data_IF_621223020325
#
_entry.id   IF_621223020325
#
_cell.length_a   1.000
_cell.length_b   1.000
_cell.length_c   1.000
_cell.angle_alpha   90.00
_cell.angle_beta   90.00
_cell.angle_gamma   90.00
#
_symmetry.space_group_name_H-M   'P 1'
#
loop_
_entity.id
_entity.type
_entity.pdbx_description
1 polymer ?
#
# COMPACT_ATOMS: atom_id res chain seq x y z
N UNK A 1 5.43 19.08 -0.07
CA UNK A 1 5.69 18.59 1.03
C UNK A 1 4.30 17.70 1.29
N UNK A 2 4.90 16.16 1.13
CA UNK A 2 3.27 15.45 0.48
C UNK A 2 3.24 14.70 2.47
N UNK A 3 2.53 15.60 2.65
CA UNK A 3 2.11 14.90 4.22
C UNK A 3 0.82 14.00 3.61
N UNK A 4 0.79 12.76 3.67
CA UNK A 4 -0.22 11.59 3.24
C UNK A 4 -1.18 11.32 4.32
N UNK A 5 -1.70 12.82 4.23
CA UNK A 5 -3.28 12.50 5.17
C UNK A 5 -4.27 13.30 4.64
N UNK A 6 -5.20 12.77 4.36
CA UNK A 6 -6.90 13.67 3.55
C UNK A 6 -6.32 12.95 2.46
N UNK A 7 -7.15 13.82 1.37
CA UNK A 7 -7.02 14.33 -0.33
C UNK A 7 -5.93 14.31 -0.68
N UNK A 8 -5.33 13.66 -1.98
CA UNK A 8 -4.26 14.20 -2.82
C UNK A 8 -4.63 14.08 -4.19
N UNK A 9 -4.65 14.57 -4.90
CA UNK A 9 -4.70 14.36 -6.86
C UNK A 9 -3.40 15.59 -7.46
N UNK A 10 -2.64 14.91 -8.15
CA UNK A 10 -1.66 15.37 -9.04
C UNK A 10 -0.50 16.28 -8.28
N UNK A 11 -0.39 15.41 -7.10
CA UNK A 11 1.04 15.81 -6.18
C UNK A 11 2.28 14.89 -6.54
N UNK A 12 1.35 13.62 -7.12
CA UNK A 12 2.98 12.78 -7.65
C UNK A 12 3.21 13.38 -8.91
N UNK A 13 4.79 12.98 -9.58
CA UNK A 13 5.16 13.06 -10.65
C UNK A 13 5.85 12.05 -11.03
N UNK A 14 5.41 11.71 -12.61
CA UNK A 14 5.65 10.20 -13.38
C UNK A 14 5.81 11.28 -14.38
N UNK A 15 7.51 10.45 -14.94
CA UNK A 15 8.17 10.63 -16.27
C UNK A 15 8.14 12.81 -16.05
N UNK A 16 8.23 13.26 -15.28
CA UNK A 16 8.66 14.51 -15.54
C UNK A 16 7.49 15.23 -15.30
N UNK A 17 6.29 14.83 -15.36
CA UNK A 17 5.04 15.16 -15.27
C UNK A 17 4.16 15.08 -14.27
N UNK A 18 3.25 16.01 -13.38
CA UNK A 18 2.39 15.94 -12.66
C UNK A 18 1.72 15.15 -13.03
N UNK A 19 1.33 13.28 -11.79
CA UNK A 19 -0.02 12.22 -12.25
C UNK A 19 -1.11 12.78 -12.29
N UNK A 20 -1.82 13.10 -12.95
CA UNK A 20 -3.45 13.50 -12.52
C UNK A 20 -4.06 12.15 -12.97
N UNK A 21 -3.47 11.25 -13.39
CA UNK A 21 -4.54 10.15 -13.54
C UNK A 21 -4.79 9.02 -12.45
N UNK A 22 -4.23 9.56 -11.14
CA UNK A 22 -4.80 8.93 -9.27
C UNK A 22 -4.70 10.17 -8.75
N UNK A 23 -6.18 10.01 -8.08
CA UNK A 23 -6.90 10.59 -6.98
C UNK A 23 -6.11 9.49 -5.50
N UNK A 24 -5.30 9.85 -4.71
CA UNK A 24 -5.70 9.49 -3.39
C UNK A 24 -6.22 9.48 -1.97
N UNK A 25 -6.85 9.34 -0.84
CA UNK A 25 -7.51 9.64 0.38
C UNK A 25 -6.61 8.41 1.30
N UNK A 26 -5.80 9.34 1.88
CA UNK A 26 -4.76 8.49 2.69
C UNK A 26 -5.10 8.94 4.13
N UNK A 27 -5.40 7.60 5.30
CA UNK A 27 -6.09 7.60 6.45
C UNK A 27 -5.62 6.90 7.46
N UNK A 28 -4.93 6.73 8.84
CA UNK A 28 -4.63 5.77 9.85
C UNK A 28 -6.36 5.30 10.08
N UNK A 29 -6.79 3.96 9.58
CA UNK A 29 -7.86 3.24 9.60
C UNK A 29 -8.28 3.16 11.43
N UNK A 30 -6.85 2.66 12.05
CA UNK A 30 -7.31 2.13 13.68
C UNK A 30 -7.49 4.00 14.58
N UNK A 31 -6.61 4.72 14.17
CA UNK A 31 -6.34 5.98 14.61
C UNK A 31 -6.23 7.22 14.62
N UNK A 32 -7.03 8.61 14.54
CA UNK A 32 -7.68 9.28 14.08
C UNK A 32 -6.23 10.44 14.75
N UNK A 33 -5.13 10.15 16.13
CA UNK A 33 -4.24 10.88 16.33
C UNK A 33 -3.51 9.95 17.25
N UNK A 34 -2.32 9.25 16.13
CA UNK A 34 -1.39 8.60 17.20
C UNK A 34 -1.06 9.03 18.15
N UNK A 35 -0.84 8.31 19.30
CA UNK A 35 -0.55 8.61 20.56
C UNK A 35 1.14 8.37 20.66
N UNK A 36 2.08 9.42 19.72
CA UNK A 36 3.10 8.91 20.56
C UNK A 36 3.92 10.42 20.44
N UNK A 37 5.23 10.11 21.49
CA UNK A 37 5.76 10.97 21.75
C UNK A 37 5.81 12.55 20.57
N UNK A 38 5.94 13.65 21.26
CA UNK A 38 5.96 14.73 20.14
C UNK A 38 6.92 14.88 19.69
N UNK A 39 8.08 14.42 19.68
CA UNK A 39 9.09 14.86 19.22
C UNK A 39 9.66 13.79 18.03
N UNK A 40 9.18 12.60 18.18
CA UNK A 40 8.56 11.56 17.16
C UNK A 40 7.71 11.66 16.52
N UNK A 41 6.78 12.23 16.58
CA UNK A 41 5.63 13.14 15.64
C UNK A 41 6.29 14.09 15.04
N UNK A 42 6.90 14.52 14.99
CA UNK A 42 7.78 16.23 14.66
C UNK A 42 8.54 15.45 13.54
N UNK A 43 9.67 14.64 13.75
CA UNK A 43 10.29 13.97 13.41
C UNK A 43 10.22 12.90 12.01
N UNK A 44 8.31 12.56 12.53
CA UNK A 44 7.75 11.44 11.18
C UNK A 44 6.36 11.99 11.42
N UNK A 45 5.66 13.23 10.57
CA UNK A 45 4.81 13.37 10.28
C UNK A 45 3.83 12.72 9.28
N UNK A 46 4.81 12.05 8.59
CA UNK A 46 3.94 11.08 7.39
C UNK A 46 3.51 9.60 8.06
N UNK A 47 3.85 9.32 9.06
CA UNK A 47 3.56 8.32 9.94
C UNK A 47 2.36 8.69 11.37
N UNK A 48 2.81 9.50 11.81
CA UNK A 48 2.22 10.24 13.00
C UNK A 48 1.48 11.84 13.06
N UNK A 49 0.49 12.56 12.06
CA UNK A 49 0.08 13.13 11.59
C UNK A 49 -1.57 12.82 11.43
N UNK A 50 -1.96 12.90 12.30
CA UNK A 50 -3.76 12.82 12.52
C UNK A 50 -4.41 13.16 11.82
N UNK A 51 -5.06 12.28 11.19
CA UNK A 51 -6.00 11.94 9.92
C UNK A 51 -6.68 13.51 9.41
N UNK A 52 -7.40 13.67 8.46
CA UNK A 52 -8.05 15.06 7.81
C UNK A 52 -9.51 14.58 7.07
N UNK A 53 -10.40 14.31 8.04
CA UNK A 53 -11.61 13.67 7.34
C UNK A 53 -12.48 15.01 6.57
N UNK A 54 -13.34 14.17 5.29
CA UNK A 54 -14.23 15.50 4.89
C UNK A 54 -14.91 15.92 6.06
N UNK A 55 -15.91 17.18 5.84
CA UNK A 55 -16.71 17.77 6.84
C UNK A 55 -17.90 16.64 6.35
N UNK A 56 -18.75 15.74 6.85
CA UNK A 56 -19.59 15.24 6.53
C UNK A 56 -21.33 15.52 7.20
N UNK A 57 -20.80 17.03 7.86
CA UNK A 57 -22.29 17.80 8.11
C UNK A 57 -22.31 18.53 7.54
N UNK A 58 -21.39 19.35 6.29
CA UNK A 58 -21.81 20.12 5.44
C UNK A 58 -21.87 18.98 3.83
N UNK A 59 -21.20 18.04 3.63
CA UNK A 59 -21.28 17.43 2.55
C UNK A 59 -21.76 16.05 2.76
N UNK A 60 -23.07 16.09 2.07
CA UNK A 60 -23.68 15.03 2.28
C UNK A 60 -23.26 13.99 1.42
N UNK A 61 -22.61 14.16 0.39
CA UNK A 61 -22.04 13.31 -1.14
C UNK A 61 -20.84 12.25 -0.06
N UNK A 62 -20.00 12.54 1.23
CA UNK A 62 -19.19 11.98 2.06
C UNK A 62 -19.66 11.51 3.21
N UNK A 63 -21.24 11.49 3.77
CA UNK A 63 -21.47 11.33 4.95
C UNK A 63 -21.38 9.66 4.83
N UNK A 64 -20.56 9.22 6.46
CA UNK A 64 -20.55 8.19 6.34
C UNK A 64 -19.16 7.35 5.83
N UNK A 65 -18.21 8.33 5.18
CA UNK A 65 -17.24 7.97 4.48
C UNK A 65 -15.87 7.73 5.60
N UNK A 66 -15.99 8.38 6.59
CA UNK A 66 -15.03 8.31 7.49
C UNK A 66 -15.37 6.87 8.36
N UNK A 67 -16.24 6.41 8.65
CA UNK A 67 -16.89 5.40 9.68
C UNK A 67 -16.61 3.78 8.27
N UNK A 68 -17.00 4.25 7.05
CA UNK A 68 -16.51 3.17 6.10
C UNK A 68 -15.18 2.35 6.14
N UNK A 69 -14.42 4.28 5.48
CA UNK A 69 -13.05 4.12 5.67
C UNK A 69 -12.18 3.33 6.81
N UNK A 70 -12.71 3.14 7.83
CA UNK A 70 -11.88 2.89 9.07
C UNK A 70 -12.38 1.72 9.24
N UNK A 71 -13.63 0.84 9.05
CA UNK A 71 -14.47 -0.44 9.08
C UNK A 71 -13.90 -0.94 8.13
N UNK A 72 -13.56 -0.75 7.00
CA UNK A 72 -12.78 -1.72 6.43
C UNK A 72 -11.40 -1.68 6.84
N UNK A 73 -10.69 -0.71 6.72
CA UNK A 73 -9.39 -0.72 6.57
C UNK A 73 -9.07 -1.63 8.33
N UNK A 74 -9.76 -1.41 9.40
CA UNK A 74 -9.53 -2.19 10.29
C UNK A 74 -9.53 -3.55 9.95
N UNK A 75 -10.66 -3.96 9.21
CA UNK A 75 -11.38 -5.55 8.94
C UNK A 75 -9.93 -6.40 8.20
N UNK A 76 -9.39 -5.30 6.96
CA UNK A 76 -8.02 -5.63 6.68
C UNK A 76 -6.60 -5.98 7.63
N UNK A 77 -6.68 -4.98 8.38
CA UNK A 77 -5.37 -4.83 9.51
C UNK A 77 -5.94 -6.27 10.36
N UNK A 78 -6.68 -6.60 10.80
CA UNK A 78 -7.27 -8.03 11.26
C UNK A 78 -7.28 -9.11 11.36
N UNK A 79 -7.11 -9.68 10.23
CA UNK A 79 -6.88 -10.37 8.78
C UNK A 79 -5.72 -10.52 8.47
N UNK A 80 -4.66 -9.33 8.59
CA UNK A 80 -3.62 -9.28 8.55
C UNK A 80 -2.69 -10.21 9.35
N UNK A 81 -2.65 -9.25 10.62
CA UNK A 81 -2.69 -9.98 12.28
C UNK A 81 -2.38 -11.83 12.28
N UNK A 82 -3.54 -12.00 11.59
CA UNK A 82 -3.88 -13.45 11.86
C UNK A 82 -2.97 -14.26 10.96
N UNK A 83 -3.24 -13.67 9.59
CA UNK A 83 -2.09 -14.17 8.47
C UNK A 83 -0.54 -13.92 9.19
N UNK A 84 0.10 -12.99 9.69
CA UNK A 84 1.36 -13.08 9.99
C UNK A 84 1.33 -13.84 11.34
N UNK A 85 0.43 -14.28 12.10
CA UNK A 85 0.37 -15.10 13.33
C UNK A 85 0.59 -16.51 12.99
N UNK A 86 0.09 -16.91 11.75
CA UNK A 86 0.21 -17.85 10.96
C UNK A 86 0.96 -18.23 10.55
N UNK A 87 2.06 -17.49 9.97
CA UNK A 87 3.40 -17.62 8.77
C UNK A 87 4.33 -17.33 10.27
N UNK A 88 3.97 -16.78 10.90
CA UNK A 88 5.26 -16.89 12.05
C UNK A 88 5.99 -18.20 12.13
N UNK A 89 5.68 -19.05 12.57
CA UNK A 89 6.98 -20.07 12.41
C UNK A 89 7.63 -20.43 11.34
N UNK A 90 7.41 -20.13 9.89
CA UNK A 90 8.26 -20.06 8.71
C UNK A 90 8.95 -18.19 8.65
N UNK A 91 8.47 -17.20 9.15
CA UNK A 91 9.27 -16.03 9.14
C UNK A 91 10.30 -15.84 10.20
N UNK A 92 9.89 -16.35 11.48
CA UNK A 92 11.09 -15.99 12.76
C UNK A 92 12.28 -16.43 12.85
N UNK A 93 12.67 -18.09 12.09
CA UNK A 93 13.99 -18.64 11.23
C UNK A 93 14.40 -17.62 10.52
N UNK A 94 14.20 -16.60 10.12
CA UNK A 94 14.68 -15.98 8.88
C UNK A 94 14.94 -14.45 9.18
N UNK A 95 14.60 -13.85 10.49
CA UNK A 95 14.97 -12.34 10.78
C UNK A 95 16.13 -12.21 10.96
N UNK A 96 16.54 -11.03 10.83
CA UNK A 96 18.10 -10.44 11.35
C UNK A 96 18.12 -10.15 12.57
N UNK A 97 17.21 -9.78 12.87
CA UNK A 97 16.86 -9.16 14.53
C UNK A 97 16.96 -10.10 15.60
N UNK A 98 17.81 -9.79 16.27
CA UNK A 98 18.04 -10.61 17.71
C UNK A 98 16.93 -10.19 19.10
N UNK A 99 16.13 -11.17 18.98
CA UNK A 99 15.01 -10.76 20.16
C UNK A 99 14.63 -12.40 20.39
N UNK A 100 13.88 -12.58 21.33
CA UNK A 100 13.51 -13.62 22.61
C UNK A 100 11.90 -13.55 22.04
N UNK A 101 11.36 -12.91 21.60
CA UNK A 101 10.12 -12.66 21.33
C UNK A 101 9.38 -13.46 20.52
N UNK A 102 8.11 -14.79 20.48
CA UNK A 102 8.10 -15.60 19.48
C UNK A 102 6.36 -15.17 18.65
N UNK A 103 6.18 -13.83 19.14
CA UNK A 103 5.11 -12.80 17.84
C UNK A 103 5.85 -11.90 17.39
N UNK A 104 6.66 -11.80 16.44
CA UNK A 104 7.53 -10.56 16.37
C UNK A 104 6.46 -10.23 15.13
N UNK A 105 6.76 -10.33 14.09
CA UNK A 105 5.65 -9.61 12.89
C UNK A 105 4.61 -9.63 13.68
N UNK A 106 3.70 -10.20 13.78
CA UNK A 106 2.37 -10.36 14.49
C UNK A 106 2.62 -8.67 15.69
N UNK A 107 3.27 -9.12 16.57
CA UNK A 107 3.43 -8.44 17.56
C UNK A 107 3.90 -6.97 17.22
N UNK A 108 4.56 -6.67 16.45
CA UNK A 108 4.75 -5.53 15.68
C UNK A 108 4.15 -4.56 15.13
N UNK A 109 2.95 -5.46 14.19
CA UNK A 109 1.76 -4.32 13.88
C UNK A 109 0.74 -4.48 14.72
N UNK A 110 0.50 -5.57 15.60
CA UNK A 110 -0.59 -5.44 16.58
C UNK A 110 -0.63 -4.23 17.40
N UNK A 111 1.03 -3.60 17.97
CA UNK A 111 1.41 -2.74 18.70
C UNK A 111 1.17 -1.36 17.51
N UNK A 112 1.41 -1.25 16.28
CA UNK A 112 1.89 -0.20 15.40
C UNK A 112 0.54 1.05 15.69
N UNK A 113 1.12 2.01 15.79
CA UNK A 113 -0.10 3.86 15.42
C UNK A 113 0.73 4.21 14.00
N UNK A 114 1.68 3.30 13.20
CA UNK A 114 2.18 3.58 12.09
C UNK A 114 1.00 2.86 10.77
N UNK A 115 0.50 2.68 10.95
CA UNK A 115 -0.29 2.09 9.80
C UNK A 115 -1.16 3.10 8.96
N UNK A 116 -0.92 2.66 7.84
CA UNK A 116 -1.96 3.73 6.78
C UNK A 116 -3.20 2.95 5.79
N UNK A 117 -3.97 3.27 5.51
CA UNK A 117 -4.71 2.76 4.56
C UNK A 117 -5.21 4.20 3.39
N UNK A 118 -4.69 3.47 2.12
CA UNK A 118 -4.92 4.26 0.93
C UNK A 118 -6.02 4.02 0.22
N UNK A 119 -7.38 5.16 0.27
CA UNK A 119 -8.15 4.55 -0.99
C UNK A 119 -7.65 5.54 -2.64
N UNK A 120 -7.45 4.82 -3.54
CA UNK A 120 -6.95 5.12 -4.25
C UNK A 120 -8.45 5.28 -5.51
N UNK A 121 -8.16 6.38 -6.18
CA UNK A 121 -9.17 6.56 -7.26
C UNK A 121 -8.35 6.77 -8.70
N UNK A 122 -8.50 5.64 -9.68
CA UNK A 122 -7.97 6.16 -11.26
C UNK A 122 -8.98 7.03 -12.15
N UNK A 123 -8.11 7.94 -12.36
CA UNK A 123 -9.01 8.56 -13.07
C UNK A 123 -9.12 7.67 -14.95
N UNK A 124 -9.99 8.54 -15.71
CA UNK A 124 -10.47 7.80 -16.68
C UNK A 124 -8.85 7.89 -17.46
N UNK A 125 -8.45 7.07 -18.39
CA UNK A 125 -7.08 7.18 -19.15
C UNK A 125 -7.56 8.15 -20.45
N UNK A 126 -7.05 8.89 -21.12
CA UNK A 126 -7.51 10.02 -21.97
C UNK A 126 -7.25 9.05 -23.45
N UNK A 127 -8.37 9.72 -24.29
CA UNK A 127 -8.42 8.96 -25.68
C UNK A 127 -7.01 9.13 -26.35
N UNK A 128 -5.82 8.54 -25.88
CA UNK A 128 -4.87 8.50 -26.85
C UNK A 128 -5.39 7.42 -27.36
N UNK A 129 -4.96 7.26 -28.88
CA UNK A 129 -5.28 6.39 -30.11
C UNK A 129 -3.63 5.54 -30.00
N UNK A 130 -3.94 4.40 -30.41
CA UNK A 130 -2.73 3.42 -30.78
C UNK A 130 -1.32 3.78 -29.90
N UNK A 131 -1.62 3.67 -28.99
CA UNK A 131 -0.02 3.64 -27.97
C UNK A 131 0.77 1.97 -28.13
N UNK A 132 2.08 1.99 -29.11
CA UNK A 132 3.04 1.44 -29.05
C UNK A 132 2.59 0.55 -27.73
N UNK A 133 2.10 -1.43 -28.42
CA UNK A 133 2.25 -1.88 -27.45
C UNK A 133 3.45 -2.44 -26.08
N UNK A 134 4.58 -1.94 -26.60
CA UNK A 134 5.74 -2.04 -26.09
C UNK A 134 6.16 -0.94 -24.77
N UNK A 135 5.30 0.40 -25.02
CA UNK A 135 5.91 1.26 -23.94
C UNK A 135 5.05 0.93 -22.41
N UNK A 136 5.84 0.10 -21.30
CA UNK A 136 5.96 -0.15 -20.31
C UNK A 136 5.48 1.01 -19.33
N UNK A 137 5.29 2.16 -19.84
CA UNK A 137 5.04 3.34 -18.58
C UNK A 137 4.40 4.23 -19.21
N UNK A 138 3.64 4.18 -20.66
CA UNK A 138 2.57 5.02 -21.11
C UNK A 138 1.00 4.25 -20.66
N UNK A 139 1.01 3.57 -20.60
CA UNK A 139 -0.54 2.91 -20.27
C UNK A 139 -0.80 2.77 -18.70
N UNK A 140 -0.26 3.04 -17.85
CA UNK A 140 -0.24 2.89 -16.59
C UNK A 140 -0.60 3.69 -15.32
N UNK A 141 -2.13 3.28 -15.23
CA UNK A 141 -2.24 4.50 -13.86
C UNK A 141 -1.75 4.21 -12.45
N UNK A 142 -0.55 3.35 -12.34
CA UNK A 142 0.51 3.34 -11.33
C UNK A 142 1.47 2.56 -11.57
N UNK A 143 2.68 3.01 -12.19
CA UNK A 143 4.39 2.46 -12.55
C UNK A 143 4.41 1.68 -11.55
N UNK A 144 5.79 0.83 -12.07
CA UNK A 144 6.04 -0.08 -11.08
C UNK A 144 7.06 0.23 -10.05
N UNK A 145 6.38 -0.39 -8.84
CA UNK A 145 6.92 -0.02 -7.65
C UNK A 145 7.10 -1.50 -6.74
N UNK A 146 6.88 -0.74 -5.39
CA UNK A 146 7.27 -1.67 -4.39
C UNK A 146 6.94 -0.64 -3.39
N UNK A 147 6.08 -1.69 -2.21
CA UNK A 147 5.49 -1.16 -0.94
C UNK A 147 6.36 -0.96 -0.07
N UNK A 148 6.30 0.18 0.77
CA UNK A 148 7.58 -0.02 2.08
C UNK A 148 6.96 -0.50 3.14
N UNK A 149 6.09 -1.29 3.20
CA UNK A 149 5.44 -1.94 4.76
C UNK A 149 6.27 -3.31 4.76
N UNK A 150 5.74 -3.61 5.61
CA UNK A 150 5.86 -5.18 6.39
C UNK A 150 5.02 -6.10 5.40
N UNK A 151 3.86 -5.98 5.23
CA UNK A 151 2.76 -6.18 4.55
C UNK A 151 1.74 -5.16 4.30
N UNK A 152 1.38 -5.69 3.02
CA UNK A 152 -0.12 -4.90 2.27
C UNK A 152 -1.06 -5.71 1.87
N UNK A 153 -2.17 -5.30 2.84
CA UNK A 153 -3.50 -5.92 2.15
C UNK A 153 -4.35 -5.19 1.43
N UNK A 154 -4.87 -5.97 0.24
CA UNK A 154 -5.48 -5.65 -0.76
C UNK A 154 -7.17 -5.55 -0.69
N UNK A 155 -7.71 -5.16 -1.45
CA UNK A 155 -9.15 -5.05 -1.58
C UNK A 155 -9.59 -6.02 -2.98
N UNK A 156 -10.69 -5.92 -3.66
CA UNK A 156 -10.96 -6.31 -4.97
C UNK A 156 -11.17 -5.10 -5.26
N UNK A 157 -10.68 -4.30 -6.48
CA UNK A 157 -11.16 -2.87 -7.29
C UNK A 157 -12.48 -3.00 -7.65
N UNK A 158 -13.45 -2.25 -7.66
CA UNK A 158 -14.53 -1.81 -8.44
C UNK A 158 -14.16 -0.99 -9.32
N UNK A 159 -14.72 -1.39 -10.57
CA UNK A 159 -14.87 -0.92 -11.81
C UNK A 159 -16.09 0.75 -12.31
N UNK A 160 -15.60 1.75 -12.29
CA UNK A 160 -17.52 2.96 -12.32
C UNK A 160 -17.44 3.29 -13.52
N UNK A 161 -18.46 2.79 -14.25
CA UNK A 161 -19.08 3.12 -15.16
C UNK A 161 -19.53 5.53 -15.16
N UNK A 162 -19.06 5.93 -15.38
CA UNK A 162 -19.36 7.36 -15.18
C UNK A 162 -20.06 8.05 -16.43
N UNK A 163 -21.05 8.55 -16.62
CA UNK A 163 -21.67 9.31 -17.45
C UNK A 163 -22.65 10.17 -16.60
N UNK A 164 -21.73 12.32 -17.06
CA UNK A 164 -22.20 13.19 -15.74
C UNK A 164 -22.34 12.64 -14.33
N UNK A 165 -23.58 13.00 -14.16
CA UNK A 165 -23.14 12.29 -12.44
C UNK A 165 -24.35 10.93 -12.63
N UNK A 166 -24.11 10.21 -13.21
CA UNK A 166 -24.57 8.54 -13.25
C UNK A 166 -23.64 8.14 -12.90
N UNK A 167 -23.10 7.09 -11.77
CA UNK A 167 -22.19 6.44 -11.58
C UNK A 167 -22.80 4.88 -11.60
N UNK A 168 -21.65 4.12 -12.24
CA UNK A 168 -22.25 2.47 -12.19
C UNK A 168 -21.31 1.68 -11.86
N UNK A 169 -21.40 0.86 -10.79
CA UNK A 169 -20.51 -0.48 -10.98
C UNK A 169 -20.64 -1.50 -11.92
N UNK A 170 -19.60 -1.90 -12.88
CA UNK A 170 -19.37 -2.32 -13.55
C UNK A 170 -18.34 -3.90 -13.51
N UNK A 171 -18.20 -4.85 -14.48
CA UNK A 171 -16.83 -5.50 -14.60
C UNK A 171 -16.42 -4.69 -15.18
N UNK A 172 -14.88 -5.26 -14.77
CA UNK A 172 -13.23 -5.40 -15.99
C UNK A 172 -14.18 -4.81 -17.00
N UNK A 173 -13.57 -3.84 -17.71
CA UNK A 173 -14.22 -3.53 -19.52
C UNK A 173 -13.26 -4.06 -20.05
N UNK A 174 -12.12 -3.72 -19.49
CA UNK A 174 -10.92 -4.19 -20.37
C UNK A 174 -9.57 -5.48 -20.06
N UNK A 175 -9.71 -6.49 -20.65
CA UNK A 175 -9.02 -7.59 -20.38
C UNK A 175 -7.52 -7.25 -20.24
N UNK A 176 -6.45 -6.04 -20.61
CA UNK A 176 -5.45 -5.60 -19.96
C UNK A 176 -5.53 -4.48 -18.82
N UNK A 177 -6.54 -4.12 -18.45
CA UNK A 177 -7.07 -3.57 -16.87
C UNK A 177 -6.57 -4.12 -15.75
N UNK A 178 -6.27 -3.55 -14.65
CA UNK A 178 -6.09 -4.25 -13.58
C UNK A 178 -4.18 -4.19 -12.84
N UNK A 179 -4.71 -4.93 -11.77
CA UNK A 179 -2.76 -5.49 -10.77
C UNK A 179 -2.25 -5.80 -11.77
N UNK A 180 -0.64 -5.67 -12.08
CA UNK A 180 0.08 -6.41 -12.58
C UNK A 180 1.20 -6.86 -11.61
N UNK A 181 1.63 -8.11 -11.07
CA UNK A 181 2.81 -8.36 -10.36
C UNK A 181 4.14 -8.39 -11.25
N UNK A 182 5.34 -8.68 -10.80
CA UNK A 182 6.79 -9.58 -10.71
C UNK A 182 6.65 -10.73 -10.23
N UNK A 183 6.39 -11.72 -10.49
CA UNK A 183 6.82 -12.98 -9.70
C UNK A 183 8.35 -13.25 -9.39
N UNK A 184 8.46 -14.81 -9.12
CA UNK A 184 10.32 -14.69 -8.47
C UNK A 184 10.89 -15.16 -9.64
N UNK A 185 10.29 -15.56 -10.64
CA UNK A 185 10.53 -15.72 -12.34
C UNK A 185 10.95 -14.66 -13.11
N UNK A 186 10.73 -13.43 -12.39
CA UNK A 186 10.76 -11.88 -12.90
C UNK A 186 9.71 -11.73 -14.34
N UNK A 187 9.04 -12.81 -13.93
CA UNK A 187 7.39 -12.84 -14.77
C UNK A 187 6.53 -11.95 -14.59
N UNK A 188 5.25 -11.06 -15.30
CA UNK A 188 4.82 -10.38 -15.20
C UNK A 188 3.74 -10.67 -15.67
N UNK A 189 2.71 -10.88 -14.29
CA UNK A 189 1.20 -11.62 -14.03
C UNK A 189 0.34 -10.73 -13.70
N UNK A 190 -0.85 -11.08 -14.01
CA UNK A 190 -1.95 -10.00 -14.30
C UNK A 190 -2.77 -10.76 -12.86
N UNK A 191 -2.87 -10.40 -11.60
CA UNK A 191 -3.93 -10.44 -10.27
C UNK A 191 -5.29 -10.53 -10.69
N UNK A 192 -5.86 -11.52 -10.49
CA UNK A 192 -7.38 -10.96 -10.00
C UNK A 192 -7.92 -11.28 -8.50
N UNK A 193 -8.00 -10.35 -8.02
CA UNK A 193 -8.31 -10.72 -6.46
C UNK A 193 -10.09 -11.04 -6.14
N UNK A 194 -10.62 -12.10 -5.79
CA UNK A 194 -12.06 -11.92 -5.99
C UNK A 194 -13.05 -11.30 -5.30
N UNK A 195 -14.22 -10.83 -5.85
CA UNK A 195 -14.88 -9.91 -4.56
C UNK A 195 -15.03 -10.49 -3.58
N UNK A 196 -15.29 -11.30 -2.74
CA UNK A 196 -14.93 -11.95 -1.46
C UNK A 196 -13.37 -12.26 -0.88
N UNK A 197 -12.96 -11.69 -1.41
CA UNK A 197 -11.57 -11.84 -0.71
C UNK A 197 -10.48 -10.87 -1.15
N UNK A 198 -9.50 -11.55 0.09
CA UNK A 198 -8.36 -9.97 0.71
C UNK A 198 -7.25 -10.54 -0.06
N UNK A 199 -6.64 -10.01 -0.73
CA UNK A 199 -5.08 -9.89 -1.54
C UNK A 199 -4.15 -9.32 0.02
N UNK A 200 -3.03 -10.35 0.28
CA UNK A 200 -1.63 -9.84 0.68
C UNK A 200 -0.56 -9.96 0.07
N UNK A 201 0.70 -8.91 -0.20
CA UNK A 201 1.98 -8.72 -0.65
C UNK A 201 2.45 -8.53 0.72
N UNK A 202 4.27 -9.02 0.29
CA UNK A 202 4.97 -8.26 1.00
C UNK A 202 5.56 -7.17 0.30
N UNK A 203 6.27 -6.42 1.66
CA UNK A 203 6.88 -4.88 1.21
C UNK A 203 8.38 -5.12 1.97
N UNK A 204 9.06 -4.08 1.07
CA UNK A 204 10.05 -3.96 1.81
C UNK A 204 10.80 -4.18 2.59
N UNK A 205 10.09 -3.67 3.70
CA UNK A 205 10.39 -3.25 5.42
C UNK A 205 10.40 -4.98 5.50
N UNK A 206 9.61 -6.14 4.87
CA UNK A 206 10.00 -7.35 5.46
C UNK A 206 11.18 -7.88 5.08
N UNK A 207 10.82 -7.45 2.99
CA UNK A 207 12.45 -8.21 2.69
C UNK A 207 13.97 -7.89 3.92
N UNK A 208 13.78 -6.31 4.23
CA UNK A 208 14.89 -6.12 5.30
C UNK A 208 14.90 -6.83 6.39
N UNK A 209 13.99 -7.19 6.82
CA UNK A 209 13.56 -7.78 8.65
C UNK A 209 14.17 -9.28 8.11
N UNK A 210 13.44 -9.81 6.95
CA UNK A 210 14.03 -11.42 7.08
C UNK A 210 15.77 -11.72 5.90
N UNK A 211 16.39 -10.17 5.66
CA UNK A 211 17.31 -10.61 5.17
C UNK A 211 17.39 -10.75 3.38
N UNK A 212 16.13 -10.50 2.48
CA UNK A 212 15.90 -10.71 1.88
C UNK A 212 15.10 -12.25 1.15
N UNK A 213 14.59 -12.73 2.33
CA UNK A 213 14.40 -14.31 2.16
C UNK A 213 12.68 -14.19 1.72
N UNK A 214 12.19 -13.00 2.26
CA UNK A 214 11.10 -13.22 1.81
C UNK A 214 10.91 -11.68 0.80
N UNK A 215 11.16 -11.57 -0.10
CA UNK A 215 11.19 -10.47 -1.45
C UNK A 215 9.82 -9.96 -1.58
N UNK A 216 10.04 -8.46 -1.51
CA UNK A 216 8.95 -7.40 -1.67
C UNK A 216 8.24 -7.83 -3.24
N UNK A 217 7.01 -7.56 -3.60
CA UNK A 217 6.24 -7.47 -4.45
C UNK A 217 6.34 -6.68 -5.65
N UNK A 218 7.30 -6.53 -6.54
CA UNK A 218 6.98 -5.65 -7.26
C UNK A 218 5.67 -5.50 -8.45
N UNK A 219 5.30 -4.35 -8.58
CA UNK A 219 3.86 -4.09 -9.19
C UNK A 219 3.58 -3.11 -9.56
N UNK A 220 2.56 -2.87 -10.44
CA UNK A 220 1.50 -2.07 -11.35
C UNK A 220 0.52 -2.22 -11.26
N UNK A 221 -0.09 -1.40 -11.94
CA UNK A 221 -1.88 -0.82 -12.37
C UNK A 221 -1.94 -0.18 -13.79
N UNK A 222 -2.49 -1.02 -14.33
CA UNK A 222 -2.68 -0.57 -16.13
C UNK A 222 -4.14 0.16 -16.31
N UNK A 223 -4.48 0.76 -17.16
CA UNK A 223 -5.55 0.47 -17.59
C UNK A 223 -6.51 0.44 -18.50
N UNK A 224 -5.33 -0.31 -19.22
CA UNK A 224 -5.60 -1.24 -20.40
C UNK A 224 -6.56 -0.83 -21.77
N UNK A 225 -6.77 -0.13 -21.87
CA UNK A 225 -7.08 0.78 -23.04
C UNK A 225 -7.76 2.38 -22.52
N UNK A 226 -8.54 2.61 -24.02
CA UNK A 226 -9.09 4.26 -23.97
C UNK A 226 -10.30 4.04 -22.98
N UNK A 227 -10.50 5.16 -21.90
CA UNK A 227 -11.08 5.54 -20.56
C UNK A 227 -12.49 5.30 -21.08
N UNK A 228 -13.13 5.57 -22.02
CA UNK A 228 -14.54 5.53 -22.48
C UNK A 228 -15.01 4.48 -22.90
N UNK A 229 -16.32 3.62 -22.62
CA UNK A 229 -16.80 2.30 -23.09
C UNK A 229 -18.29 2.74 -23.20
N UNK A 230 -18.74 1.57 -23.72
CA UNK A 230 -20.33 1.61 -24.01
C UNK A 230 -21.35 0.82 -23.27
N UNK A 231 -21.92 1.31 -22.26
CA UNK A 231 -23.02 0.65 -21.72
C UNK A 231 -24.52 0.89 -21.93
N UNK A 232 -24.98 -0.35 -22.48
CA UNK A 232 -26.63 -0.19 -22.67
C UNK A 232 -27.07 0.89 -23.98
N UNK A 233 -25.94 1.26 -24.58
CA UNK A 233 -25.74 2.10 -25.86
C UNK A 233 -25.57 3.68 -25.70
N UNK A 234 -25.62 3.70 -24.16
CA UNK A 234 -24.64 5.02 -23.37
C UNK A 234 -23.46 4.97 -23.37
N UNK A 235 -22.81 6.16 -24.20
CA UNK A 235 -20.95 6.21 -23.61
C UNK A 235 -20.72 6.99 -22.71
N UNK A 236 -19.65 5.99 -21.94
CA UNK A 236 -18.93 7.20 -20.73
C UNK A 236 -17.71 6.47 -20.09
N UNK A 237 -17.12 7.01 -19.62
CA UNK A 237 -15.86 7.14 -19.04
C UNK A 237 -15.82 6.01 -17.89
N UNK A 238 -14.48 5.36 -17.53
CA UNK A 238 -14.27 4.19 -16.64
C UNK A 238 -13.10 4.69 -15.62
N UNK A 239 -13.72 5.01 -14.39
CA UNK A 239 -12.53 4.57 -13.49
C UNK A 239 -12.41 3.66 -12.29
N UNK A 240 -11.37 3.31 -11.98
CA UNK A 240 -11.53 2.55 -11.13
C UNK A 240 -10.80 2.83 -9.64
N UNK A 241 -11.16 2.25 -8.59
CA UNK A 241 -11.38 2.69 -6.95
C UNK A 241 -10.80 0.97 -6.37
N UNK A 242 -9.79 1.57 -5.84
CA UNK A 242 -8.98 0.63 -4.99
C UNK A 242 -9.07 0.53 -3.23
N UNK A 243 -9.19 -0.17 -2.61
CA UNK A 243 -8.32 0.01 -1.13
C UNK A 243 -7.21 -0.81 -0.90
N UNK A 244 -6.08 0.15 -0.44
CA UNK A 244 -4.63 -0.43 0.22
C UNK A 244 -3.99 -0.37 1.69
N UNK A 245 -4.35 -1.39 2.68
CA UNK A 245 -3.74 -1.20 3.56
C UNK A 245 -2.05 -1.51 4.20
N UNK A 246 -1.47 -0.18 4.05
CA UNK A 246 -0.09 -0.65 4.83
C UNK A 246 -0.18 -1.34 6.08
N UNK A 247 0.16 -2.21 6.44
CA UNK A 247 0.77 -2.79 8.02
C UNK A 247 2.11 -1.94 7.89
N UNK A 248 2.70 -1.76 8.56
CA UNK A 248 3.66 -1.27 9.17
C UNK A 248 4.41 -1.25 10.80
N UNK A 249 5.34 -1.14 11.07
CA UNK A 249 5.76 -1.08 12.24
C UNK A 249 6.14 -0.23 12.47
N UNK A 250 6.08 0.34 13.95
CA UNK A 250 6.65 1.96 14.54
C UNK A 250 7.53 2.29 14.27
N UNK A 251 8.05 3.97 13.54
CA UNK A 251 9.50 4.30 13.16
C UNK A 251 11.01 3.79 14.25
N UNK A 252 10.01 3.40 15.45
CA UNK A 252 11.43 2.63 16.00
C UNK A 252 11.57 1.49 16.26
N UNK A 253 10.67 0.51 15.06
CA UNK A 253 11.01 -0.73 15.27
C UNK A 253 12.19 -1.24 14.52
N UNK A 254 13.10 -2.16 15.14
CA UNK A 254 14.31 -2.53 14.35
C UNK A 254 14.14 -3.43 13.44
N UNK A 255 14.23 -3.26 12.19
CA UNK A 255 13.88 -4.13 10.93
C UNK A 255 14.76 -4.63 9.87
N UNK A 256 16.03 -4.21 10.91
CA UNK A 256 17.63 -4.55 10.03
C UNK A 256 18.47 -4.69 11.21
N UNK A 257 20.40 -4.39 10.76
CA UNK A 257 20.92 -4.70 11.60
C UNK A 257 20.72 -3.52 12.97
N UNK A 258 21.72 -3.35 13.56
CA UNK A 258 21.20 -2.98 15.03
C UNK A 258 20.63 -1.33 15.07
N UNK A 259 21.13 -0.52 14.15
CA UNK A 259 20.40 0.93 14.05
C UNK A 259 19.71 0.79 12.70
N UNK A 260 19.00 -0.21 12.10
CA UNK A 260 18.42 -0.19 11.03
C UNK A 260 16.67 -0.38 11.39
N UNK A 261 16.48 0.93 12.14
CA UNK A 261 14.66 0.89 12.61
C UNK A 261 13.81 1.41 11.43
N UNK A 262 12.47 0.62 10.97
CA UNK A 262 11.49 1.26 10.18
C UNK A 262 11.87 2.93 9.88
N UNK A 263 12.34 3.59 10.73
CA UNK A 263 12.22 5.22 10.65
C UNK A 263 13.40 5.65 9.71
N UNK A 264 14.38 5.09 10.22
CA UNK A 264 15.58 5.50 9.36
C UNK A 264 15.56 4.89 7.77
N UNK A 265 14.95 3.35 7.63
CA UNK A 265 14.92 2.85 6.63
C UNK A 265 13.61 3.55 5.04
N UNK A 266 12.21 4.25 6.20
CA UNK A 266 11.63 4.97 5.59
C UNK A 266 11.78 6.37 4.26
N UNK A 267 12.91 6.93 5.82
CA UNK A 267 14.03 8.02 5.33
C UNK A 267 14.57 7.36 3.99
N UNK A 268 15.26 6.37 4.02
CA UNK A 268 15.97 6.33 2.92
C UNK A 268 15.40 5.95 1.67
N UNK A 269 14.26 5.33 2.12
CA UNK A 269 12.99 5.05 0.64
C UNK A 269 12.75 6.65 -0.09
N UNK A 270 12.43 7.25 0.86
CA UNK A 270 11.94 8.72 -0.18
C UNK A 270 13.11 9.54 -0.23
N UNK A 271 14.38 9.14 0.37
CA UNK A 271 15.51 9.71 -0.52
C UNK A 271 15.78 9.44 -1.90
N UNK A 272 15.43 8.06 -2.03
CA UNK A 272 15.88 7.36 -3.51
C UNK A 272 14.79 7.95 -4.33
N UNK A 273 13.17 8.25 -3.77
CA UNK A 273 12.62 8.57 -4.57
C UNK A 273 12.73 9.96 -5.23
N UNK A 274 13.15 11.17 -3.92
CA UNK A 274 13.28 12.02 -4.48
C UNK A 274 15.15 12.21 -5.11
N UNK A 275 15.81 11.44 -5.23
CA UNK A 275 17.45 11.37 -5.79
C UNK A 275 16.76 10.98 -7.27
N UNK A 276 16.00 10.17 -7.83
CA UNK A 276 14.92 9.48 -8.59
C UNK A 276 14.75 11.26 -9.70
N UNK A 277 14.09 11.55 -8.55
CA UNK A 277 13.01 12.99 -8.94
C UNK A 277 14.32 14.21 -9.35
N UNK A 278 15.32 13.95 -8.63
CA UNK A 278 16.36 15.12 -8.82
C UNK A 278 17.14 15.12 -10.54
N UNK A 279 17.64 13.61 -10.32
CA UNK A 279 17.76 13.15 -11.64
C UNK A 279 17.22 13.29 -13.31
N UNK A 280 15.53 13.27 -12.71
CA UNK A 280 14.84 13.48 -13.98
C UNK A 280 14.40 15.12 -14.21
N UNK A 281 14.59 15.88 -13.06
CA UNK A 281 13.87 17.78 -12.83
C UNK A 281 15.50 18.53 -12.85
N UNK A 282 16.77 18.27 -12.59
CA UNK A 282 18.00 19.05 -12.76
C UNK A 282 17.74 20.33 -11.57
N UNK A 283 17.09 20.13 -10.30
CA UNK A 283 17.09 21.40 -9.27
C UNK A 283 17.35 20.30 -7.66
N UNK A 284 17.95 21.62 -6.91
CA UNK A 284 18.38 20.99 -5.83
C UNK A 284 17.65 21.36 -5.15
N UNK A 285 17.02 20.87 -3.62
CA UNK A 285 15.88 21.14 -2.93
C UNK A 285 16.69 20.09 -0.99
N UNK A 286 17.45 20.57 -0.35
CA UNK A 286 17.93 20.71 0.48
C UNK A 286 17.29 20.05 2.29
N UNK A 287 17.27 19.10 2.72
CA UNK A 287 16.82 18.62 3.78
C UNK A 287 17.57 18.45 4.80
N UNK A 288 17.69 19.10 6.07
CA UNK A 288 18.80 19.22 7.03
C UNK A 288 18.48 17.93 8.08
N UNK A 289 18.78 16.89 8.81
CA UNK A 289 18.15 16.20 9.66
C UNK A 289 19.62 16.00 11.21
N UNK A 290 18.91 15.42 12.11
CA UNK A 290 20.03 15.18 13.22
C UNK A 290 19.72 13.59 13.95
N UNK A 291 21.14 13.69 14.36
CA UNK A 291 21.58 12.34 14.56
C UNK A 291 21.45 11.46 15.61
N UNK A 292 20.36 11.67 16.95
CA UNK A 292 20.32 11.13 18.63
C UNK A 292 19.58 10.88 18.17
N UNK A 293 18.81 9.34 18.47
CA UNK A 293 17.75 9.46 19.48
C UNK A 293 17.44 7.73 19.69
N UNK A 294 17.17 7.28 20.67
CA UNK A 294 16.69 6.20 21.20
C UNK A 294 16.08 5.96 22.22
N UNK A 295 14.76 4.95 22.61
CA UNK A 295 13.49 4.57 23.69
C UNK A 295 13.47 3.20 24.15
N UNK A 296 12.65 2.87 24.96
CA UNK A 296 12.70 1.98 25.41
C UNK A 296 11.26 0.66 25.12
N UNK A 297 11.45 -0.22 25.81
CA UNK A 297 10.42 -1.27 25.31
C UNK A 297 9.20 -1.32 26.65
N UNK A 298 7.84 -2.25 25.49
CA UNK A 298 6.69 -2.30 26.48
C UNK A 298 6.22 -4.31 26.28
N UNK A 299 5.06 -4.62 27.51
CA UNK A 299 4.33 -6.01 27.31
C UNK A 299 3.38 -6.13 26.96
N UNK A 300 2.78 -7.70 26.72
CA UNK A 300 1.80 -8.36 26.29
C UNK A 300 0.84 -8.35 26.59
N UNK A 301 -0.35 -9.14 25.25
CA UNK A 301 -1.97 -9.57 26.03
C UNK A 301 -2.11 -10.98 24.89
N UNK A 302 -3.12 -11.97 25.20
CA UNK A 302 -3.04 -12.70 24.08
C UNK A 302 -4.50 -13.26 24.00
N UNK A 303 -4.58 -14.18 22.58
CA UNK A 303 -5.66 -14.25 21.81
C UNK A 303 -6.33 -15.64 21.50
N UNK A 304 -7.06 -16.01 20.77
CA UNK A 304 -7.06 -17.70 20.86
C UNK A 304 -8.69 -17.55 19.14
N UNK A 305 -7.77 -18.37 17.73
CA UNK A 305 -8.44 -19.31 16.97
C UNK A 305 -8.94 -18.76 15.44
N UNK A 306 -8.85 -18.81 14.76
CA UNK A 306 -9.19 -18.88 12.82
C UNK A 306 -7.90 -19.52 12.20
N UNK A 307 -8.69 -19.74 11.05
CA UNK A 307 -7.68 -20.74 9.92
C UNK A 307 -7.54 -20.10 8.93
N UNK A 308 -6.20 -20.76 8.61
CA UNK A 308 -5.98 -19.67 7.34
C UNK A 308 -5.48 -20.45 6.35
N UNK A 309 -5.52 -19.92 4.97
CA UNK A 309 -5.22 -21.02 3.93
C UNK A 309 -4.60 -20.46 2.74
N UNK A 310 -3.28 -21.20 2.38
CA UNK A 310 -2.13 -20.49 1.72
C UNK A 310 -1.73 -21.43 0.55
N UNK A 311 -3.18 -20.54 -0.11
CA UNK A 311 -2.53 -21.08 -1.83
C UNK A 311 -1.67 -20.93 -2.06
N UNK A 312 -0.61 -20.81 -2.16
CA UNK A 312 0.64 -20.92 -3.37
C UNK A 312 0.78 -22.50 -3.78
N UNK A 313 0.07 -22.52 -4.71
CA UNK A 313 -0.32 -23.65 -5.70
C UNK A 313 1.06 -23.38 -6.54
N UNK A 314 2.22 -23.98 -6.58
CA UNK A 314 3.30 -24.00 -7.29
C UNK A 314 3.39 -25.61 -7.63
N UNK A 315 2.83 -25.73 -8.90
CA UNK A 315 3.09 -27.30 -9.32
C UNK A 315 4.69 -27.82 -9.30
N UNK A 316 5.68 -26.81 -9.31
CA UNK A 316 7.02 -27.18 -9.28
C UNK A 316 7.56 -27.80 -7.51
N UNK A 317 6.93 -27.45 -6.65
CA UNK A 317 7.17 -27.97 -5.13
C UNK A 317 6.27 -28.72 -4.96
N UNK A 318 6.88 -30.08 -4.86
CA UNK A 318 6.03 -31.37 -4.02
C UNK A 318 7.00 -31.11 -2.93
N UNK A 319 6.22 -30.88 -2.04
CA UNK A 319 7.12 -31.53 -0.45
C UNK A 319 6.65 -32.37 -0.20
N UNK A 320 7.54 -33.90 -0.37
CA UNK A 320 7.38 -34.72 0.15
C UNK A 320 8.00 -34.68 2.11
N UNK A 321 7.53 -34.74 2.96
CA UNK A 321 8.02 -35.06 4.48
C UNK A 321 8.34 -33.39 4.96
N UNK A 322 7.84 -32.55 5.76
CA UNK A 322 7.18 -33.30 7.32
C UNK A 322 6.24 -32.16 7.71
#
# INVERSE_FOLDING_TARGET
>A
MFLKVGWSRAKEYMNGMPDTLKGSYYGNPLLDRPNVDPEIRRKHPEYYKGNIWPDEEDDEEVRGFQEAFKRLGTFVIEVGLLLTRACESFVSPQLQIQTNKTDILEGMLARSSAHKARLLHYYPPPPSGDGDENDEDQDSWCGWHLDHSLITGLVSAMYMFEQGANYKAIPNPHERAGLYIRNRANNVVKVSIPENALAFQTGEALELLTGGKLHATPHCVRGGGAGQVRLDGALGEVSRETFAVFMQPDVWEQIGGPEETFGTFTKEVLRRHYRNKKQEEGVDVAYKFDANDHLPPITELTTSNITINLDCQDPALSYKHI
#
